data_IF_345650538550
#
_entry.id   IF_345650538550
#
_cell.length_a   1.000
_cell.length_b   1.000
_cell.length_c   1.000
_cell.angle_alpha   90.00
_cell.angle_beta   90.00
_cell.angle_gamma   90.00
#
_symmetry.space_group_name_H-M   'P 1'
#
loop_
_entity.id
_entity.type
_entity.pdbx_description
1 polymer ?
#
# COMPACT_ATOMS: atom_id res chain seq x y z
N UNK A 1 3.09 26.68 -19.42
CA UNK A 1 2.52 25.53 -19.55
C UNK A 1 1.11 25.60 -18.91
N UNK A 2 -0.15 25.37 -19.82
CA UNK A 2 -1.23 25.55 -19.30
C UNK A 2 -1.86 23.57 -19.28
N UNK A 3 -2.21 23.72 -18.07
CA UNK A 3 -2.52 21.79 -18.43
C UNK A 3 -4.31 21.87 -18.59
N UNK A 4 -4.31 21.27 -20.01
CA UNK A 4 -5.71 21.10 -20.95
C UNK A 4 -6.81 19.77 -19.85
N UNK A 5 -5.96 18.97 -19.37
CA UNK A 5 -6.55 17.85 -18.89
C UNK A 5 -5.49 17.28 -17.67
N UNK A 6 -6.69 16.86 -16.49
CA UNK A 6 -6.11 16.23 -15.82
C UNK A 6 -6.41 14.74 -15.28
N UNK A 7 -5.80 13.67 -15.25
CA UNK A 7 -6.15 12.22 -14.96
C UNK A 7 -5.46 11.55 -13.42
N UNK A 8 -6.40 11.31 -13.28
CA UNK A 8 -5.84 10.36 -11.90
C UNK A 8 -5.06 9.40 -11.99
N UNK A 9 -4.05 9.40 -11.18
CA UNK A 9 -2.79 8.10 -11.50
C UNK A 9 -3.25 6.76 -10.58
N UNK A 10 -2.50 5.79 -11.37
CA UNK A 10 -2.97 4.63 -10.59
C UNK A 10 -1.77 4.52 -8.99
N UNK A 11 -2.71 4.15 -8.05
CA UNK A 11 -1.55 4.16 -6.69
C UNK A 11 -0.33 3.02 -7.12
N UNK A 12 0.56 3.53 -7.36
CA UNK A 12 1.97 2.87 -7.20
C UNK A 12 3.20 3.60 -8.35
N UNK A 13 2.48 4.56 -8.76
CA UNK A 13 3.06 5.42 -9.88
C UNK A 13 4.03 6.65 -8.90
N UNK A 14 5.38 6.45 -8.93
CA UNK A 14 6.29 7.16 -8.14
C UNK A 14 7.09 8.22 -9.34
N UNK A 15 7.72 9.37 -8.48
CA UNK A 15 8.80 10.35 -9.42
C UNK A 15 9.72 9.84 -8.55
N UNK A 16 10.70 9.73 -8.87
CA UNK A 16 12.52 9.58 -9.23
C UNK A 16 13.15 10.60 -8.68
N UNK A 17 13.84 11.16 -7.97
CA UNK A 17 14.74 11.95 -7.85
C UNK A 17 15.96 11.69 -7.76
N UNK A 18 16.97 11.93 -8.28
CA UNK A 18 18.91 11.69 -7.70
C UNK A 18 19.05 13.11 -6.93
N UNK A 19 19.37 12.46 -5.69
CA UNK A 19 20.41 13.55 -4.96
C UNK A 19 22.02 13.72 -5.23
N UNK A 20 22.08 15.01 -4.25
CA UNK A 20 23.65 15.11 -4.54
C UNK A 20 24.76 13.81 -4.47
N UNK A 21 24.02 12.99 -2.91
CA UNK A 21 24.81 11.91 -2.68
C UNK A 21 24.44 11.04 -3.52
N UNK A 22 24.36 10.69 -5.11
CA UNK A 22 23.64 9.57 -5.33
C UNK A 22 22.66 8.85 -5.16
N UNK A 23 22.06 8.92 -4.12
CA UNK A 23 21.33 8.23 -3.69
C UNK A 23 19.85 8.68 -4.40
N UNK A 24 18.56 7.77 -4.43
CA UNK A 24 17.18 8.12 -5.19
C UNK A 24 16.30 8.29 -3.79
N UNK A 25 15.47 9.42 -4.57
CA UNK A 25 14.46 9.26 -3.39
C UNK A 25 12.85 9.29 -4.26
N UNK A 26 11.62 9.15 -3.44
CA UNK A 26 11.01 8.85 -4.41
C UNK A 26 9.75 9.08 -3.95
N UNK A 27 9.16 10.29 -4.83
CA UNK A 27 7.14 11.19 -4.56
C UNK A 27 6.33 10.12 -5.12
N UNK A 28 5.16 10.49 -3.87
CA UNK A 28 3.90 9.75 -4.37
C UNK A 28 3.26 10.56 -6.12
N UNK A 29 3.30 10.19 -7.05
CA UNK A 29 2.34 11.04 -7.69
C UNK A 29 0.80 10.86 -8.00
N UNK A 30 -0.07 12.39 -7.61
CA UNK A 30 -1.12 12.25 -7.59
C UNK A 30 -1.97 12.25 -8.50
N UNK A 31 -1.67 12.21 -10.03
CA UNK A 31 -2.75 12.78 -11.26
C UNK A 31 -1.40 12.73 -12.37
N UNK A 32 -1.89 12.90 -13.25
CA UNK A 32 -1.35 13.43 -15.05
C UNK A 32 -1.84 14.15 -15.69
N UNK A 33 -0.82 15.42 -15.87
CA UNK A 33 -1.58 16.89 -16.10
C UNK A 33 -0.87 16.11 -17.96
N UNK A 34 -2.06 16.90 -18.68
CA UNK A 34 -1.74 16.69 -19.95
C UNK A 34 -1.63 18.02 -20.71
N UNK A 35 -0.45 18.54 -21.39
CA UNK A 35 -0.21 19.70 -21.46
C UNK A 35 -0.71 20.61 -22.53
N UNK A 36 -0.88 21.30 -23.30
CA UNK A 36 -0.97 22.43 -24.51
C UNK A 36 -0.64 21.30 -26.14
N UNK A 37 -1.75 20.62 -26.70
CA UNK A 37 -1.39 20.43 -27.78
C UNK A 37 -1.69 18.84 -27.13
N UNK A 38 -2.22 17.82 -26.48
CA UNK A 38 -2.21 16.59 -26.19
C UNK A 38 -1.24 15.60 -25.87
N UNK A 39 0.33 16.18 -26.29
CA UNK A 39 1.52 15.22 -25.96
C UNK A 39 1.86 15.05 -24.98
N UNK A 40 1.96 15.97 -24.08
CA UNK A 40 2.84 16.36 -22.93
C UNK A 40 2.47 16.17 -21.47
N UNK A 41 2.75 14.42 -21.67
CA UNK A 41 2.06 13.82 -19.94
C UNK A 41 3.19 14.39 -18.87
N UNK A 42 2.93 14.98 -17.75
CA UNK A 42 3.89 15.31 -16.70
C UNK A 42 2.91 14.74 -15.54
N UNK A 43 3.69 13.85 -14.59
CA UNK A 43 3.15 13.54 -13.37
C UNK A 43 3.28 14.70 -11.99
N UNK A 44 1.98 14.77 -11.31
CA UNK A 44 1.58 15.54 -10.38
C UNK A 44 1.95 15.30 -8.92
N UNK A 45 2.76 15.92 -8.72
CA UNK A 45 2.95 15.52 -6.96
C UNK A 45 2.93 16.55 -5.91
N UNK A 46 2.91 16.32 -4.53
CA UNK A 46 2.92 17.34 -3.82
C UNK A 46 4.35 17.99 -3.34
N UNK A 47 4.63 19.10 -3.30
CA UNK A 47 5.43 20.01 -3.29
C UNK A 47 6.30 19.20 -1.82
N UNK A 48 7.19 18.67 -1.61
CA UNK A 48 8.05 18.06 -0.33
C UNK A 48 8.41 19.44 0.53
N UNK A 49 8.53 20.34 -0.13
CA UNK A 49 9.45 21.71 1.00
C UNK A 49 7.92 22.53 1.25
N UNK A 50 6.76 22.03 0.15
CA UNK A 50 5.72 22.74 0.64
C UNK A 50 4.48 22.22 0.53
N UNK A 51 3.57 21.36 1.46
CA UNK A 51 2.72 20.21 1.36
C UNK A 51 1.43 20.89 0.84
N UNK A 52 1.18 22.01 0.93
CA UNK A 52 0.10 22.15 0.11
C UNK A 52 0.01 22.83 -0.67
N UNK A 53 1.36 22.67 -1.88
CA UNK A 53 1.38 22.89 -2.89
C UNK A 53 1.53 21.36 -4.03
N UNK A 54 0.72 22.06 -5.09
CA UNK A 54 0.48 20.97 -6.35
C UNK A 54 1.77 21.27 -7.17
N UNK A 55 2.29 20.25 -7.42
CA UNK A 55 3.57 20.69 -8.65
C UNK A 55 3.66 19.84 -9.33
N UNK A 56 3.81 19.96 -11.44
CA UNK A 56 4.76 19.19 -12.00
C UNK A 56 6.03 18.19 -11.45
N UNK A 57 6.04 17.62 -11.61
CA UNK A 57 7.01 16.27 -11.17
C UNK A 57 8.76 16.57 -11.33
N UNK A 58 8.69 17.69 -12.88
CA UNK A 58 10.00 17.83 -13.37
C UNK A 58 10.12 19.14 -12.83
N UNK A 59 9.34 19.86 -12.14
CA UNK A 59 9.58 21.36 -11.40
C UNK A 59 9.92 20.97 -10.28
N UNK A 60 9.61 19.78 -9.54
CA UNK A 60 9.85 19.28 -8.29
C UNK A 60 11.12 19.60 -7.49
N UNK A 61 11.49 20.39 -6.31
CA UNK A 61 12.74 19.31 -5.83
C UNK A 61 12.55 18.54 -5.00
N UNK A 62 13.07 17.65 -4.22
CA UNK A 62 13.36 16.93 -3.20
C UNK A 62 13.51 17.76 -2.34
N UNK A 63 13.62 17.10 -0.65
CA UNK A 63 13.65 18.02 0.10
C UNK A 63 15.49 17.86 0.58
N UNK A 64 16.33 16.38 -0.49
CA UNK A 64 17.53 16.65 -0.41
C UNK A 64 18.17 17.66 -1.28
N UNK A 65 17.05 18.24 -2.13
CA UNK A 65 17.74 19.23 -3.08
C UNK A 65 18.34 18.28 -4.60
N UNK A 66 17.65 16.98 -4.46
CA UNK A 66 17.82 16.05 -5.98
C UNK A 66 16.94 16.57 -6.81
N UNK A 67 17.57 15.93 -7.76
CA UNK A 67 16.75 16.41 -9.73
C UNK A 67 15.96 15.29 -9.85
N UNK A 68 14.51 15.65 -10.57
CA UNK A 68 13.74 14.42 -11.44
C UNK A 68 14.46 14.06 -12.30
N UNK A 69 14.36 12.86 -12.11
CA UNK A 69 15.12 11.48 -12.98
C UNK A 69 14.41 10.97 -14.15
N UNK A 70 13.23 10.78 -13.52
CA UNK A 70 12.45 9.60 -14.02
C UNK A 70 11.35 9.09 -13.64
N UNK A 71 10.22 8.52 -13.91
CA UNK A 71 8.66 7.93 -13.41
C UNK A 71 8.73 6.37 -13.24
N UNK A 72 8.64 5.67 -12.09
CA UNK A 72 8.32 4.52 -11.85
C UNK A 72 7.08 3.90 -11.20
N UNK A 73 6.67 3.12 -11.71
CA UNK A 73 5.39 2.30 -11.32
C UNK A 73 6.44 0.81 -10.12
N UNK A 74 5.74 1.14 -8.40
CA UNK A 74 5.69 0.45 -7.22
C UNK A 74 4.77 0.21 -7.18
N UNK A 75 4.06 -1.57 -6.95
CA UNK A 75 3.21 -1.80 -6.94
C UNK A 75 2.92 -1.71 -5.39
N UNK A 76 1.42 -0.97 -4.77
CA UNK A 76 1.15 -1.56 -3.49
C UNK A 76 1.45 -2.12 -2.65
N UNK A 77 2.30 -2.26 -1.60
CA UNK A 77 2.03 -3.47 -0.69
C UNK A 77 0.45 -4.21 -0.77
N UNK A 78 0.48 -5.45 -0.77
CA UNK A 78 -0.96 -5.86 -0.39
C UNK A 78 -1.19 -5.71 1.05
N UNK A 79 -2.15 -5.14 1.62
CA UNK A 79 -3.01 -5.36 3.05
C UNK A 79 -2.31 -6.75 3.39
N UNK A 80 -1.43 -6.86 4.91
CA UNK A 80 -1.56 -8.25 5.76
C UNK A 80 -2.73 -8.63 5.19
N UNK A 81 -3.01 -10.11 5.35
CA UNK A 81 -4.25 -10.85 5.78
C UNK A 81 -4.99 -10.15 7.00
N UNK A 82 -6.12 -10.37 7.50
CA UNK A 82 -6.50 -9.67 8.69
C UNK A 82 -6.47 -11.17 9.44
N UNK A 83 -5.64 -10.60 10.67
CA UNK A 83 -5.87 -11.47 11.67
C UNK A 83 -6.88 -12.30 12.30
N UNK A 84 -6.73 -13.58 12.21
CA UNK A 84 -7.85 -14.61 12.41
C UNK A 84 -8.23 -13.79 13.89
N UNK A 85 -9.78 -13.67 14.32
CA UNK A 85 -10.27 -13.36 15.58
C UNK A 85 -10.01 -14.63 16.52
N UNK A 86 -9.26 -13.39 17.64
CA UNK A 86 -8.84 -14.61 19.03
C UNK A 86 -9.57 -15.37 18.92
N UNK A 87 -9.21 -16.51 18.89
CA UNK A 87 -9.76 -17.98 19.44
C UNK A 87 -10.30 -17.77 20.73
N UNK A 88 -11.42 -17.81 21.18
CA UNK A 88 -12.33 -17.58 22.08
C UNK A 88 -12.04 -18.59 22.51
N UNK A 89 -11.62 -19.13 23.97
CA UNK A 89 -10.70 -19.64 24.76
C UNK A 89 -11.43 -21.04 24.27
N UNK A 90 -11.67 -21.59 23.98
CA UNK A 90 -12.15 -23.47 24.00
C UNK A 90 -12.07 -23.80 25.75
N UNK A 91 -13.16 -24.05 25.97
CA UNK A 91 -13.30 -24.22 27.50
C UNK A 91 -12.76 -25.60 27.45
N UNK A 92 -11.81 -25.33 28.46
CA UNK A 92 -11.05 -26.46 28.99
C UNK A 92 -11.45 -28.21 29.20
N UNK A 93 -11.80 -28.63 28.53
CA UNK A 93 -12.42 -29.84 28.67
C UNK A 93 -12.04 -30.78 29.18
N UNK A 94 -12.20 -30.79 30.41
CA UNK A 94 -11.63 -31.53 31.48
C UNK A 94 -11.71 -33.22 30.88
N UNK A 95 -10.82 -33.96 30.75
CA UNK A 95 -10.60 -35.14 30.10
C UNK A 95 -11.45 -36.38 31.23
N UNK A 96 -11.93 -36.02 32.24
CA UNK A 96 -12.75 -36.79 32.95
C UNK A 96 -14.25 -37.68 32.98
N UNK A 97 -14.79 -36.67 31.95
CA UNK A 97 -16.18 -36.72 31.08
C UNK A 97 -16.44 -37.82 30.65
N UNK A 98 -15.55 -37.46 29.31
CA UNK A 98 -14.83 -38.58 28.09
C UNK A 98 -14.99 -39.63 27.96
N UNK A 99 -14.00 -40.38 29.43
CA UNK A 99 -14.17 -41.99 29.97
C UNK A 99 -15.41 -42.50 30.36
N UNK A 100 -16.08 -41.52 31.00
CA UNK A 100 -17.34 -41.88 31.41
C UNK A 100 -18.76 -42.26 30.54
N UNK A 101 -18.93 -41.54 29.29
CA UNK A 101 -19.76 -41.81 28.64
C UNK A 101 -19.50 -43.02 27.10
N UNK A 102 -18.14 -43.42 27.52
CA UNK A 102 -17.34 -44.42 26.37
C UNK A 102 -17.93 -46.01 27.23
N UNK A 103 -17.78 -46.08 28.46
CA UNK A 103 -17.90 -47.11 29.08
C UNK A 103 -19.47 -47.12 29.59
N UNK A 104 -20.87 -46.05 29.27
CA UNK A 104 -21.94 -46.55 29.42
C UNK A 104 -22.31 -46.87 28.05
N UNK A 105 -21.47 -46.63 26.98
CA UNK A 105 -22.04 -47.18 25.42
C UNK A 105 -21.69 -49.00 24.78
N UNK A 106 -20.88 -49.05 25.25
CA UNK A 106 -20.08 -50.60 25.74
C UNK A 106 -20.90 -51.72 25.51
N UNK A 107 -21.56 -50.95 27.13
CA UNK A 107 -22.20 -52.18 28.07
C UNK A 107 -23.19 -52.58 27.46
N UNK A 108 -24.19 -51.38 26.65
CA UNK A 108 -25.66 -51.42 25.96
C UNK A 108 -25.72 -52.23 25.24
N UNK A 109 -24.36 -52.93 24.04
CA UNK A 109 -23.84 -53.69 22.96
C UNK A 109 -23.64 -54.81 23.50
N UNK A 110 -23.70 -55.41 24.74
CA UNK A 110 -23.25 -57.16 25.15
C UNK A 110 -24.55 -57.12 26.49
N UNK A 111 -25.54 -57.22 25.54
CA UNK A 111 -26.64 -58.79 25.81
C UNK A 111 -25.80 -59.83 25.63
#
# INVERSE_FOLDING_TARGET
MRIEQLVAAEPGWKAVFKEPDDSETMSRILGWAVGDGGDELVGVIVDPAEPSRIVAAAGATSPGGGTFTRYRFVPPERPPPPSPPPAAEAPEQKPEEAARQLAKSVLKRRR
#
